data_IF_774200586012
#
_entry.id   IF_774200586012
#
_cell.length_a   1.000
_cell.length_b   1.000
_cell.length_c   1.000
_cell.angle_alpha   90.00
_cell.angle_beta   90.00
_cell.angle_gamma   90.00
#
_symmetry.space_group_name_H-M   'P 1'
#
loop_
_entity.id
_entity.type
_entity.pdbx_description
1 polymer ?
#
# COMPACT_ATOMS: atom_id res chain seq x y z
N UNK A 1 11.05 3.11 22.67
CA UNK A 1 11.53 2.97 21.43
C UNK A 1 12.05 1.51 20.97
N UNK A 2 11.62 0.70 20.21
CA UNK A 2 12.36 -1.16 20.31
C UNK A 2 12.92 -1.20 18.90
N UNK A 3 12.25 -0.12 17.86
CA UNK A 3 13.02 -0.17 16.62
C UNK A 3 14.12 0.68 16.20
N UNK A 4 14.89 0.39 15.14
CA UNK A 4 16.09 1.18 15.33
C UNK A 4 16.29 1.86 13.69
N UNK A 5 17.13 1.95 13.37
CA UNK A 5 17.61 2.17 11.93
C UNK A 5 17.46 1.52 10.86
N UNK A 6 16.94 1.63 9.80
CA UNK A 6 16.37 0.09 9.08
C UNK A 6 15.39 -0.36 9.28
N UNK A 7 14.26 -0.02 10.26
CA UNK A 7 13.27 -1.03 10.57
C UNK A 7 13.32 -1.86 11.62
N UNK A 8 14.87 -2.67 11.83
CA UNK A 8 14.93 -3.84 12.87
C UNK A 8 14.42 -3.45 13.86
N UNK A 9 13.74 -4.41 14.35
CA UNK A 9 13.28 -3.91 15.53
C UNK A 9 13.74 -5.97 16.60
N UNK A 10 14.85 -5.27 17.09
CA UNK A 10 15.33 -7.25 17.78
C UNK A 10 13.87 -7.47 18.74
N UNK A 11 13.72 -8.80 19.09
CA UNK A 11 12.79 -9.74 19.67
C UNK A 11 13.16 -9.22 21.31
N UNK A 12 14.89 -8.76 22.03
CA UNK A 12 14.64 -8.74 23.08
C UNK A 12 14.01 -6.88 23.40
N UNK A 13 14.76 -6.28 22.83
CA UNK A 13 13.71 -5.10 22.48
C UNK A 13 12.75 -4.34 22.69
N UNK A 14 11.66 -5.70 21.87
CA UNK A 14 10.39 -5.94 21.82
C UNK A 14 10.20 -6.04 22.99
N UNK A 15 10.29 -7.05 23.86
CA UNK A 15 10.13 -7.73 24.83
C UNK A 15 10.08 -7.07 26.09
N UNK A 16 11.63 -6.28 26.26
CA UNK A 16 11.56 -5.67 27.14
C UNK A 16 10.73 -3.80 27.43
N UNK A 17 10.55 -3.74 26.12
CA UNK A 17 9.14 -2.74 25.92
C UNK A 17 8.07 -2.92 26.30
N UNK A 18 7.42 -4.31 26.11
CA UNK A 18 5.93 -4.65 26.43
C UNK A 18 6.11 -4.53 27.49
N UNK A 19 7.58 -5.36 28.66
CA UNK A 19 7.70 -5.18 29.99
C UNK A 19 7.38 -4.13 30.94
N UNK A 20 8.34 -3.17 30.01
CA UNK A 20 7.88 -1.69 30.60
C UNK A 20 6.69 -1.29 30.74
N UNK A 21 6.21 -1.46 29.68
CA UNK A 21 4.38 -0.85 29.22
C UNK A 21 3.49 -1.59 30.24
N UNK A 22 3.71 -2.73 30.46
CA UNK A 22 2.78 -3.65 31.73
C UNK A 22 3.28 -2.87 32.93
N UNK A 23 4.86 -2.70 33.32
CA UNK A 23 4.82 -1.96 34.13
C UNK A 23 3.92 -0.77 34.40
N UNK A 24 3.97 0.00 33.17
CA UNK A 24 3.20 1.69 33.42
C UNK A 24 1.83 1.51 33.57
N UNK A 25 1.76 0.26 33.50
CA UNK A 25 0.13 0.05 33.44
C UNK A 25 -0.75 0.67 31.98
N UNK A 26 -0.01 0.52 30.99
CA UNK A 26 -1.05 0.76 29.80
C UNK A 26 -1.79 0.26 29.52
N UNK A 27 -3.20 0.75 28.99
CA UNK A 27 -4.49 -0.16 28.20
C UNK A 27 -4.72 -0.33 27.11
N UNK A 28 -3.71 -0.33 26.21
CA UNK A 28 -3.30 -1.29 24.95
C UNK A 28 -1.79 -0.47 24.68
N UNK A 29 -1.44 -1.85 23.97
CA UNK A 29 0.00 -1.87 23.32
C UNK A 29 -0.63 -2.18 21.73
N UNK A 30 -0.41 -1.03 20.84
CA UNK A 30 -0.24 -0.91 19.34
C UNK A 30 1.03 -1.06 18.90
N UNK A 31 1.15 -2.59 18.18
CA UNK A 31 2.48 -2.82 17.71
C UNK A 31 2.34 -2.79 16.19
N UNK A 32 2.78 -2.33 15.29
CA UNK A 32 2.81 -2.33 14.17
C UNK A 32 4.20 -2.44 13.65
N UNK A 33 4.14 -4.13 14.01
CA UNK A 33 6.02 -4.05 14.40
C UNK A 33 5.38 -6.03 13.54
N UNK A 34 6.17 -6.30 12.72
CA UNK A 34 6.03 -8.22 12.57
C UNK A 34 6.44 -8.06 10.77
N UNK A 35 6.13 -9.35 10.47
CA UNK A 35 6.53 -9.90 9.11
C UNK A 35 6.05 -11.37 9.54
N UNK A 36 7.43 -11.74 8.05
CA UNK A 36 7.93 -13.49 8.32
C UNK A 36 9.11 -13.97 9.28
N UNK A 37 8.47 -13.67 10.38
CA UNK A 37 9.48 -13.56 11.75
C UNK A 37 8.57 -14.44 12.93
N UNK A 38 9.71 -14.81 14.08
CA UNK A 38 8.62 -15.09 15.00
C UNK A 38 7.43 -14.59 15.84
N UNK A 39 6.92 -15.48 16.31
CA UNK A 39 5.76 -14.96 17.32
C UNK A 39 6.36 -13.97 18.63
N UNK A 40 5.39 -13.13 19.05
CA UNK A 40 5.79 -12.90 20.49
C UNK A 40 5.14 -13.23 21.50
N UNK A 41 5.23 -14.80 22.14
CA UNK A 41 4.49 -15.59 22.85
C UNK A 41 4.11 -14.46 24.24
N UNK A 42 5.56 -14.06 24.69
CA UNK A 42 5.86 -12.84 25.79
C UNK A 42 4.40 -11.94 25.81
N UNK A 43 3.71 -11.48 25.03
CA UNK A 43 2.68 -10.61 25.25
C UNK A 43 1.16 -11.29 26.03
N UNK A 44 1.76 -12.36 25.60
CA UNK A 44 0.57 -13.26 26.96
C UNK A 44 0.86 -12.61 27.87
N UNK A 45 1.38 -12.44 28.86
CA UNK A 45 1.68 -11.59 29.99
C UNK A 45 1.03 -10.11 30.23
N UNK A 46 0.84 -9.18 29.04
CA UNK A 46 0.52 -8.30 29.02
C UNK A 46 -1.38 -8.28 28.85
N UNK A 47 -1.78 -9.38 28.21
CA UNK A 47 -3.22 -9.80 28.49
C UNK A 47 -3.99 -10.63 29.68
N UNK A 48 -3.00 -11.07 30.05
CA UNK A 48 -2.82 -11.51 31.65
C UNK A 48 -3.30 -9.94 32.35
N UNK A 49 -2.75 -9.14 32.23
CA UNK A 49 -3.10 -7.91 33.33
C UNK A 49 -4.25 -6.97 32.53
N UNK A 50 -5.00 -7.68 31.61
CA UNK A 50 -6.01 -6.77 30.88
C UNK A 50 -5.79 -5.77 30.11
N UNK A 51 -4.07 -5.99 29.45
CA UNK A 51 -3.91 -5.09 28.27
C UNK A 51 -4.18 -5.74 26.99
N UNK A 52 -5.13 -4.89 26.01
CA UNK A 52 -5.69 -5.38 24.57
C UNK A 52 -3.96 -5.34 23.83
N UNK A 53 -3.64 -6.34 22.99
CA UNK A 53 -2.72 -6.10 22.17
C UNK A 53 -2.77 -6.19 20.81
N UNK A 54 -2.74 -5.36 20.04
CA UNK A 54 -3.15 -5.14 18.47
C UNK A 54 -1.49 -5.08 17.69
N UNK A 55 -1.61 -5.93 16.54
CA UNK A 55 -0.29 -6.03 15.60
C UNK A 55 -0.84 -5.84 14.07
N UNK A 56 -0.37 -5.76 13.67
CA UNK A 56 0.18 -5.75 12.10
C UNK A 56 -0.12 -6.85 11.34
N UNK A 57 -0.63 -7.81 10.71
CA UNK A 57 -1.04 -8.69 10.25
C UNK A 57 0.63 -8.86 9.42
N UNK A 58 1.22 -8.04 8.57
CA UNK A 58 2.37 -8.27 7.52
C UNK A 58 2.16 -7.74 6.62
N UNK A 59 2.96 -7.14 5.55
CA UNK A 59 2.78 -6.88 4.00
C UNK A 59 3.19 -7.95 3.28
N UNK A 60 3.41 -8.98 3.17
CA UNK A 60 4.21 -9.89 2.47
C UNK A 60 2.85 -10.94 1.33
N UNK A 61 1.56 -10.69 1.32
CA UNK A 61 0.81 -10.69 0.26
C UNK A 61 1.30 -10.30 -0.99
N UNK A 62 0.02 -10.90 -1.57
CA UNK A 62 -1.19 -11.82 -1.66
C UNK A 62 -1.26 -13.15 -1.75
N UNK A 63 -0.27 -14.22 -1.42
CA UNK A 63 -0.29 -15.64 -1.27
C UNK A 63 -0.57 -15.98 -0.45
N UNK A 64 -1.51 -17.26 0.10
CA UNK A 64 -1.93 -17.24 1.32
C UNK A 64 -0.46 -18.00 2.12
N UNK A 65 -0.58 -17.86 3.46
CA UNK A 65 0.08 -18.46 4.87
C UNK A 65 0.97 -17.32 4.35
N UNK A 66 0.95 -16.29 4.37
CA UNK A 66 1.83 -14.79 4.58
C UNK A 66 1.43 -14.26 6.03
N UNK A 67 0.68 -14.45 6.58
CA UNK A 67 0.06 -13.45 8.08
C UNK A 67 0.81 -13.59 9.49
N UNK A 68 1.45 -12.92 9.86
CA UNK A 68 2.43 -12.66 11.13
C UNK A 68 1.58 -12.32 11.87
N UNK A 69 2.43 -12.33 13.08
CA UNK A 69 1.29 -12.04 14.79
C UNK A 69 -0.06 -12.51 15.01
N UNK A 70 0.03 -13.70 14.54
CA UNK A 70 -1.18 -15.12 14.49
C UNK A 70 -1.58 -15.70 16.01
N UNK A 71 -1.14 -15.10 17.27
CA UNK A 71 -1.13 -15.57 18.20
C UNK A 71 -2.73 -15.30 18.62
N UNK A 72 -3.17 -16.28 18.97
CA UNK A 72 -4.69 -16.24 19.52
C UNK A 72 -5.32 -15.65 20.56
N UNK A 73 -4.31 -14.92 21.40
CA UNK A 73 -4.94 -13.76 22.51
C UNK A 73 -4.45 -12.30 22.12
N UNK A 74 -4.16 -12.14 20.28
CA UNK A 74 -3.74 -10.55 20.09
C UNK A 74 -4.99 -10.74 18.69
N UNK A 75 -5.34 -8.99 18.78
CA UNK A 75 -6.12 -9.09 17.80
C UNK A 75 -4.76 -8.54 16.34
N UNK A 76 -4.95 -9.24 15.24
CA UNK A 76 -4.00 -8.96 14.37
C UNK A 76 -4.99 -8.48 13.10
N UNK A 77 -4.43 -7.23 12.29
CA UNK A 77 -5.26 -6.21 11.65
C UNK A 77 -4.66 -6.42 9.84
N UNK A 78 -5.74 -6.51 9.27
CA UNK A 78 -5.00 -6.65 7.92
C UNK A 78 -5.34 -5.21 7.08
N UNK A 79 -5.01 -4.99 6.05
CA UNK A 79 -4.68 -3.70 5.58
C UNK A 79 -6.06 -3.61 4.31
N UNK A 80 -6.88 -2.57 4.63
CA UNK A 80 -7.72 -2.39 3.35
C UNK A 80 -7.60 -0.57 3.13
N UNK A 81 -7.76 -0.60 1.48
CA UNK A 81 -8.39 1.04 1.23
C UNK A 81 -9.42 1.31 1.26
N UNK A 82 -9.61 3.16 1.64
CA UNK A 82 -10.40 4.02 1.94
C UNK A 82 -11.34 4.29 0.38
N UNK A 83 -12.26 5.23 0.40
CA UNK A 83 -13.31 5.74 -0.31
C UNK A 83 -12.29 7.13 -1.00
N UNK A 84 -10.91 7.14 -0.57
CA UNK A 84 -10.22 8.09 -1.35
C UNK A 84 -9.42 7.73 -2.86
N UNK A 85 -9.38 7.98 -3.98
CA UNK A 85 -8.27 8.06 -4.72
C UNK A 85 -7.63 9.70 -5.46
N UNK A 86 -6.81 9.22 -5.55
CA UNK A 86 -5.88 10.28 -6.74
C UNK A 86 -5.98 10.02 -8.18
N UNK A 87 -7.03 10.46 -9.00
CA UNK A 87 -6.96 10.12 -10.38
C UNK A 87 -5.81 11.12 -11.54
N UNK A 88 -5.14 10.70 -12.06
CA UNK A 88 -4.68 11.68 -12.89
C UNK A 88 -5.41 11.57 -14.34
N UNK A 89 -5.66 12.64 -15.31
CA UNK A 89 -6.12 12.57 -16.18
C UNK A 89 -4.81 12.24 -17.26
N UNK A 90 -4.76 11.79 -18.35
CA UNK A 90 -3.27 11.55 -19.10
C UNK A 90 -4.37 11.57 -20.71
N UNK A 91 -3.76 13.10 -21.57
CA UNK A 91 -4.11 13.25 -22.63
C UNK A 91 -3.92 12.88 -23.56
N UNK A 92 -3.46 12.50 -24.58
CA UNK A 92 -3.06 11.80 -25.93
C UNK A 92 -3.06 12.47 -26.95
N UNK A 93 -1.98 13.05 -28.06
CA UNK A 93 -2.20 13.68 -29.29
C UNK A 93 -3.39 13.61 -30.02
N UNK A 94 -4.01 12.34 -29.88
CA UNK A 94 -5.55 11.77 -30.89
C UNK A 94 -6.78 12.47 -29.98
N UNK A 95 -6.42 13.03 -29.01
CA UNK A 95 -7.64 13.77 -28.48
C UNK A 95 -8.45 12.49 -27.70
N UNK A 96 -7.84 11.23 -27.08
CA UNK A 96 -8.19 10.46 -26.37
C UNK A 96 -7.72 10.50 -24.93
N UNK A 97 -8.41 10.78 -24.22
CA UNK A 97 -8.45 10.81 -22.65
C UNK A 97 -8.69 9.45 -21.60
N UNK A 98 -7.48 9.54 -20.96
CA UNK A 98 -7.43 7.79 -20.38
C UNK A 98 -7.20 8.52 -18.35
N UNK A 99 -7.37 7.63 -17.68
CA UNK A 99 -7.57 7.68 -16.26
C UNK A 99 -6.90 7.06 -15.75
N UNK A 100 -5.23 7.46 -15.01
CA UNK A 100 -4.17 6.61 -14.40
C UNK A 100 -4.45 7.36 -13.02
N UNK A 101 -3.46 6.85 -12.25
CA UNK A 101 -3.30 7.62 -10.67
C UNK A 101 -2.27 7.98 -10.83
N UNK A 102 -1.48 9.27 -9.99
CA UNK A 102 -0.99 9.69 -9.54
C UNK A 102 -0.46 10.29 -8.36
N UNK A 103 0.43 10.92 -7.64
CA UNK A 103 0.66 12.10 -6.07
C UNK A 103 1.41 13.23 -6.66
N UNK A 104 1.11 13.45 -8.08
CA UNK A 104 2.14 14.62 -8.32
C UNK A 104 0.76 15.85 -8.79
N UNK A 105 0.27 16.65 -7.30
CA UNK A 105 -0.74 17.71 -7.58
C UNK A 105 -0.34 19.05 -7.83
N UNK A 106 1.22 19.05 -7.58
CA UNK A 106 1.66 20.13 -8.25
C UNK A 106 1.83 20.78 -9.55
N UNK A 107 1.09 21.58 -9.63
CA UNK A 107 0.38 22.83 -11.08
C UNK A 107 2.12 23.29 -11.78
N UNK A 108 2.69 23.85 -10.65
CA UNK A 108 4.34 24.74 -11.22
C UNK A 108 4.74 23.33 -11.56
N UNK A 109 4.92 22.32 -11.47
CA UNK A 109 5.89 21.10 -12.00
C UNK A 109 5.27 20.64 -13.20
N UNK A 110 3.84 20.76 -13.52
CA UNK A 110 3.18 20.05 -14.06
C UNK A 110 2.68 20.74 -15.25
N UNK A 111 3.34 22.33 -15.47
CA UNK A 111 2.82 23.79 -16.84
C UNK A 111 3.77 22.73 -18.13
N UNK A 112 4.52 21.70 -17.98
CA UNK A 112 4.72 20.99 -19.98
C UNK A 112 2.84 20.67 -19.92
N UNK A 113 3.02 21.55 -21.35
CA UNK A 113 2.13 20.87 -22.55
C UNK A 113 2.06 19.49 -22.71
N UNK A 114 1.95 19.05 -23.66
CA UNK A 114 1.96 17.74 -24.26
C UNK A 114 3.94 17.50 -24.35
N UNK A 115 4.07 16.70 -24.09
CA UNK A 115 5.37 15.88 -24.31
C UNK A 115 5.56 14.68 -25.18
N UNK A 116 6.82 15.21 -25.74
CA UNK A 116 7.00 13.23 -26.73
C UNK A 116 6.68 12.05 -25.59
N UNK A 117 6.25 11.37 -26.53
CA UNK A 117 5.81 9.98 -25.94
C UNK A 117 6.96 8.74 -26.38
N UNK A 118 7.41 8.42 -25.84
CA UNK A 118 8.48 6.95 -25.81
C UNK A 118 7.87 5.77 -25.15
N UNK A 119 7.44 4.42 -25.71
CA UNK A 119 7.41 3.34 -25.45
C UNK A 119 8.66 2.33 -25.23
N UNK A 120 8.72 2.03 -24.05
CA UNK A 120 9.89 1.37 -23.53
C UNK A 120 9.82 0.26 -22.90
N UNK A 121 10.02 -1.30 -23.46
CA UNK A 121 9.21 -2.43 -22.69
C UNK A 121 9.27 -2.21 -21.13
N UNK A 122 10.55 -3.14 -20.38
CA UNK A 122 9.91 -3.26 -19.44
C UNK A 122 11.27 -1.61 -18.39
N UNK A 123 11.62 -1.05 -19.13
CA UNK A 123 12.34 0.37 -18.39
C UNK A 123 13.43 -0.43 -17.68
N UNK A 124 14.11 -1.58 -18.09
CA UNK A 124 15.00 -1.54 -17.80
C UNK A 124 16.40 -0.99 -18.07
N UNK A 125 17.34 -1.51 -17.62
CA UNK A 125 18.95 -0.33 -17.94
C UNK A 125 19.01 -0.43 -19.68
N UNK A 126 19.27 -2.28 -20.17
CA UNK A 126 19.40 -2.10 -21.14
C UNK A 126 18.08 -1.36 -22.40
N UNK A 127 16.97 -1.38 -22.36
CA UNK A 127 16.23 -0.81 -22.94
C UNK A 127 16.24 0.77 -22.89
N UNK A 128 16.21 0.95 -21.86
CA UNK A 128 16.47 2.72 -21.65
C UNK A 128 17.54 2.96 -22.24
N UNK A 129 19.04 2.41 -22.68
CA UNK A 129 19.73 2.91 -23.07
C UNK A 129 19.93 2.57 -24.69
N UNK A 130 18.76 2.15 -24.84
CA UNK A 130 18.66 1.39 -26.73
C UNK A 130 17.84 2.37 -27.06
N UNK A 131 17.38 3.64 -26.13
CA UNK A 131 15.67 4.40 -25.73
C UNK A 131 16.12 5.91 -26.12
N UNK A 132 15.73 6.88 -27.06
CA UNK A 132 16.30 8.24 -27.06
C UNK A 132 15.34 8.59 -26.04
N UNK A 133 15.26 8.80 -25.09
CA UNK A 133 13.98 8.87 -23.56
C UNK A 133 14.65 10.72 -23.04
N UNK A 134 15.48 11.08 -23.31
CA UNK A 134 15.80 12.44 -22.87
C UNK A 134 15.32 13.71 -23.28
N UNK A 135 14.42 14.05 -22.12
CA UNK A 135 13.02 15.27 -22.02
C UNK A 135 11.77 15.10 -22.41
N UNK A 136 11.81 13.86 -22.61
CA UNK A 136 10.12 12.63 -22.93
C UNK A 136 9.56 12.01 -21.97
N UNK A 137 8.50 11.86 -22.13
CA UNK A 137 7.24 10.74 -21.07
C UNK A 137 7.75 9.49 -21.74
N UNK A 138 8.05 8.47 -20.72
CA UNK A 138 8.12 7.04 -21.67
C UNK A 138 7.03 6.20 -20.48
N UNK A 139 6.97 5.37 -21.33
CA UNK A 139 5.85 4.39 -21.47
C UNK A 139 6.33 3.45 -20.71
N UNK A 140 6.19 2.89 -19.78
CA UNK A 140 7.10 1.09 -19.34
C UNK A 140 5.71 0.40 -19.42
N UNK A 141 5.87 -0.19 -20.11
CA UNK A 141 4.71 -1.45 -20.24
C UNK A 141 5.34 -2.94 -20.75
N UNK A 142 5.41 -3.47 -19.50
CA UNK A 142 5.95 -5.41 -19.48
C UNK A 142 5.43 -6.33 -18.47
N UNK A 143 4.35 -6.71 -19.23
CA UNK A 143 3.35 -7.82 -18.40
C UNK A 143 3.57 -8.43 -18.52
N UNK A 144 4.34 -9.32 -19.13
CA UNK A 144 5.07 -10.78 -18.74
C UNK A 144 6.22 -10.55 -17.66
N UNK A 145 6.91 -9.21 -17.74
CA UNK A 145 8.02 -9.41 -16.55
C UNK A 145 7.18 -8.68 -15.15
N UNK A 146 6.26 -8.69 -15.15
CA UNK A 146 5.66 -8.29 -14.15
C UNK A 146 5.02 -9.31 -12.94
N UNK A 147 5.14 -10.44 -13.74
CA UNK A 147 4.42 -12.20 -13.92
C UNK A 147 5.57 -12.44 -12.53
N UNK A 148 7.08 -12.18 -13.09
CA UNK A 148 8.47 -12.90 -12.91
C UNK A 148 8.91 -12.08 -11.45
N UNK A 149 8.91 -10.44 -11.50
CA UNK A 149 9.48 -9.67 -10.45
C UNK A 149 8.18 -8.79 -10.49
N UNK A 150 7.45 -9.00 -9.31
CA UNK A 150 6.48 -7.85 -9.30
C UNK A 150 6.64 -6.61 -8.94
N UNK A 151 6.21 -5.55 -9.21
CA UNK A 151 5.95 -4.40 -9.72
C UNK A 151 6.16 -3.24 -8.59
N UNK A 152 5.92 -3.85 -7.15
CA UNK A 152 6.22 -3.13 -6.01
C UNK A 152 7.91 -3.48 -5.61
N UNK A 153 8.56 -4.47 -6.19
CA UNK A 153 10.13 -4.81 -5.98
C UNK A 153 10.62 -3.43 -7.17
N UNK A 154 10.13 -3.68 -7.98
CA UNK A 154 10.92 -2.69 -9.34
C UNK A 154 10.65 -1.60 -9.44
N UNK A 155 9.19 -0.81 -8.99
CA UNK A 155 8.88 0.72 -9.59
C UNK A 155 9.86 1.74 -8.88
N UNK A 156 10.73 1.63 -7.87
CA UNK A 156 11.18 1.98 -7.00
C UNK A 156 12.63 2.52 -7.83
N UNK A 157 13.20 1.37 -8.09
CA UNK A 157 14.11 1.50 -8.53
C UNK A 157 14.45 1.96 -10.24
N UNK A 158 13.11 1.40 -10.85
CA UNK A 158 12.60 1.86 -12.40
C UNK A 158 12.52 2.93 -12.48
N UNK A 159 11.76 4.15 -11.45
CA UNK A 159 11.77 5.61 -11.04
C UNK A 159 13.33 6.42 -11.25
N UNK A 160 14.05 5.67 -10.39
CA UNK A 160 15.66 6.34 -10.42
C UNK A 160 16.35 5.91 -11.77
N UNK A 161 16.06 4.69 -12.45
CA UNK A 161 17.17 4.83 -13.44
C UNK A 161 16.17 6.02 -15.23
N UNK A 162 14.98 6.04 -14.75
CA UNK A 162 14.16 6.67 -15.72
C UNK A 162 14.40 8.25 -15.43
N UNK A 163 14.54 8.76 -14.97
CA UNK A 163 15.29 10.17 -13.68
C UNK A 163 16.94 9.95 -14.13
N UNK A 164 17.57 9.38 -13.94
CA UNK A 164 18.86 9.02 -14.44
C UNK A 164 19.28 9.36 -15.95
N UNK A 165 18.17 8.48 -16.67
CA UNK A 165 18.31 8.54 -18.36
C UNK A 165 18.05 9.97 -18.44
N UNK A 166 17.12 10.89 -17.81
CA UNK A 166 16.28 12.59 -18.07
C UNK A 166 15.26 12.13 -18.70
N UNK A 167 14.42 11.70 -18.13
CA UNK A 167 12.97 11.37 -18.32
C UNK A 167 11.91 12.55 -17.99
N UNK A 168 11.24 13.08 -18.51
CA UNK A 168 10.52 13.78 -18.36
C UNK A 168 8.81 13.83 -17.75
N UNK A 169 8.80 12.68 -18.02
CA UNK A 169 7.76 12.09 -17.65
C UNK A 169 7.74 10.26 -17.57
N UNK A 170 7.21 9.79 -16.47
CA UNK A 170 6.83 8.03 -16.48
C UNK A 170 5.14 7.50 -16.22
N UNK A 171 5.01 7.16 -17.37
CA UNK A 171 3.56 6.38 -17.20
C UNK A 171 3.82 5.00 -16.91
N UNK A 172 3.96 3.99 -15.68
CA UNK A 172 3.97 3.29 -15.34
C UNK A 172 3.34 2.45 -15.92
N UNK A 173 3.02 0.36 -16.04
CA UNK A 173 1.81 0.24 -16.25
C UNK A 173 2.05 -1.24 -15.52
N UNK A 174 1.27 -1.60 -14.62
CA UNK A 174 0.99 -2.57 -13.26
C UNK A 174 -0.32 -3.06 -13.46
N UNK A 175 -0.19 -4.53 -13.06
CA UNK A 175 -1.86 -4.98 -12.42
C UNK A 175 -2.04 -3.61 -10.99
N UNK A 176 -3.25 -4.21 -10.88
CA UNK A 176 -4.09 -3.10 -9.59
C UNK A 176 -3.11 -3.87 -8.65
N UNK A 177 -2.18 -2.61 -7.98
CA UNK A 177 -1.59 -2.63 -6.34
C UNK A 177 -1.66 -1.68 -6.08
N UNK A 178 -1.44 -1.99 -4.94
CA UNK A 178 -1.39 -0.27 -4.05
C UNK A 178 -0.02 0.25 -3.65
N UNK A 179 0.70 0.95 -4.60
CA UNK A 179 1.99 1.71 -4.45
C UNK A 179 1.81 2.43 -5.00
N UNK A 180 0.84 3.80 -4.67
CA UNK A 180 0.92 4.65 -5.56
C UNK A 180 1.56 5.64 -4.82
N UNK A 181 1.94 5.71 -3.71
CA UNK A 181 2.88 6.28 -1.98
C UNK A 181 4.56 6.65 -3.27
N UNK A 182 5.06 5.25 -4.05
CA UNK A 182 6.00 5.02 -4.54
C UNK A 182 6.27 6.75 -5.34
N UNK A 183 5.25 6.57 -6.11
CA UNK A 183 5.20 8.01 -6.73
C UNK A 183 5.88 9.49 -5.59
N UNK A 184 6.14 9.68 -4.90
CA UNK A 184 6.98 10.83 -4.14
C UNK A 184 8.18 10.95 -4.60
N UNK A 185 8.92 9.93 -4.83
CA UNK A 185 10.21 9.98 -5.77
C UNK A 185 9.82 10.85 -7.12
N UNK A 186 9.09 10.80 -7.71
CA UNK A 186 9.37 11.67 -8.88
C UNK A 186 9.10 13.07 -8.86
N UNK A 187 8.74 13.35 -7.60
CA UNK A 187 8.47 14.80 -7.05
C UNK A 187 9.48 15.28 -7.08
N UNK A 188 9.92 16.93 -8.08
CA UNK A 188 11.18 17.39 -8.06
C UNK A 188 11.62 16.96 -9.19
N UNK A 189 11.41 15.96 -10.32
CA UNK A 189 12.40 15.37 -10.89
C UNK A 189 11.47 15.07 -12.57
N UNK A 190 10.01 14.50 -12.64
CA UNK A 190 9.07 14.35 -13.21
C UNK A 190 7.96 14.28 -12.85
N UNK A 191 7.02 14.27 -13.84
CA UNK A 191 5.37 13.48 -13.73
C UNK A 191 5.42 11.93 -14.14
N UNK A 192 5.03 11.22 -12.70
CA UNK A 192 4.71 10.20 -12.91
C UNK A 192 3.41 9.74 -13.00
N UNK A 193 2.73 8.62 -13.49
CA UNK A 193 1.22 8.32 -13.72
C UNK A 193 1.43 6.49 -13.44
N UNK A 194 0.72 5.86 -12.76
CA UNK A 194 0.57 4.49 -12.40
C UNK A 194 -0.78 4.27 -13.48
N UNK A 195 -0.74 3.22 -14.38
CA UNK A 195 -2.19 2.88 -15.12
C UNK A 195 -1.67 1.33 -15.04
N UNK A 196 -3.34 0.56 -15.25
CA UNK A 196 -3.38 -0.27 -15.71
C UNK A 196 -2.59 -1.07 -17.00
N UNK A 197 -2.65 -1.82 -17.69
CA UNK A 197 -2.44 -2.79 -18.49
C UNK A 197 -3.06 -2.68 -19.87
N UNK A 198 -4.71 -2.10 -19.00
CA UNK A 198 -5.44 -2.31 -20.61
C UNK A 198 -5.04 -0.76 -21.05
N UNK A 199 -5.30 0.42 -20.03
CA UNK A 199 -5.00 1.88 -20.27
C UNK A 199 -3.55 1.68 -21.00
N UNK A 200 -2.76 1.10 -20.65
CA UNK A 200 -1.03 0.96 -20.84
C UNK A 200 -0.86 0.76 -22.49
N UNK A 201 -2.24 -0.65 -23.21
CA UNK A 201 -1.69 -1.13 -24.15
C UNK A 201 -2.56 -0.23 -25.19
N UNK A 202 -3.51 0.36 -24.71
CA UNK A 202 -4.38 1.49 -25.77
C UNK A 202 -2.81 2.70 -25.97
N UNK A 203 -2.42 3.47 -25.09
CA UNK A 203 -1.45 4.21 -24.96
C UNK A 203 0.07 3.76 -25.88
N UNK A 204 0.11 2.34 -25.83
CA UNK A 204 0.79 1.83 -26.65
C UNK A 204 0.60 1.64 -28.02
N UNK A 205 -0.59 1.05 -28.39
CA UNK A 205 -1.57 1.12 -29.37
C UNK A 205 -0.87 2.58 -30.17
N UNK A 206 -1.64 3.26 -29.83
CA UNK A 206 -1.32 5.07 -30.27
C UNK A 206 0.29 5.40 -30.41
N UNK A 207 0.68 4.94 -29.41
CA UNK A 207 2.59 5.75 -29.23
C UNK A 207 2.93 4.61 -31.15
N UNK A 208 2.74 3.20 -31.83
CA UNK A 208 2.77 2.52 -32.84
C UNK A 208 2.71 3.09 -34.01
N UNK A 209 1.36 3.88 -34.13
CA UNK A 209 0.37 3.93 -35.32
C UNK A 209 0.63 5.82 -35.36
N UNK A 210 1.37 6.28 -34.63
CA UNK A 210 1.48 8.05 -34.88
C UNK A 210 3.33 8.00 -34.84
N UNK A 211 3.95 8.69 -35.89
CA UNK A 211 4.83 9.11 -36.40
C UNK A 211 5.45 9.75 -34.93
N UNK A 212 4.95 11.13 -34.43
CA UNK A 212 5.09 11.68 -33.14
C UNK A 212 4.61 11.65 -32.59
N UNK A 213 4.42 10.85 -31.78
CA UNK A 213 3.19 10.76 -30.39
C UNK A 213 3.89 11.75 -29.05
N UNK A 214 2.19 12.26 -28.55
CA UNK A 214 2.52 12.92 -27.69
C UNK A 214 1.44 12.87 -26.42
N UNK A 215 2.08 12.85 -25.86
CA UNK A 215 1.47 13.08 -24.47
C UNK A 215 0.94 13.92 -23.09
N UNK A 216 -0.04 13.98 -22.73
CA UNK A 216 0.39 15.13 -21.24
C UNK A 216 -0.70 14.33 -20.08
N UNK A 217 0.03 14.65 -18.81
CA UNK A 217 -0.53 14.39 -17.54
C UNK A 217 -0.61 15.35 -16.57
N UNK A 218 -1.59 15.21 -16.75
CA UNK A 218 -2.08 16.56 -15.39
C UNK A 218 -2.14 16.41 -14.03
N UNK A 219 -2.21 17.23 -13.35
CA UNK A 219 -2.23 17.50 -12.20
C UNK A 219 -3.46 16.75 -11.28
N UNK A 220 -2.62 15.40 -10.46
CA UNK A 220 -3.66 14.47 -9.91
C UNK A 220 -4.85 15.62 -8.93
N UNK A 221 -6.19 15.06 -8.94
CA UNK A 221 -7.17 15.54 -8.06
C UNK A 221 -7.55 14.70 -6.65
N UNK A 222 -8.03 15.09 -5.86
CA UNK A 222 -8.06 14.37 -4.43
C UNK A 222 -10.04 13.73 -5.09
N UNK A 223 -10.19 12.88 -4.62
CA UNK A 223 -11.69 12.33 -4.98
C UNK A 223 -12.22 11.07 -4.20
N UNK A 224 -13.22 11.67 -3.21
CA UNK A 224 -13.92 10.85 -2.35
C UNK A 224 -15.25 10.26 -2.44
N UNK A 225 -15.60 9.28 -2.47
CA UNK A 225 -17.04 8.67 -2.28
C UNK A 225 -17.24 7.38 -3.29
N UNK A 226 -18.42 7.66 -3.22
CA UNK A 226 -18.82 6.70 -4.40
C UNK A 226 -18.10 6.07 -5.58
N UNK A 227 -17.90 6.91 -5.86
CA UNK A 227 -16.60 6.61 -7.35
C UNK A 227 -15.20 5.75 -6.93
N UNK A 228 -15.20 5.83 -5.91
CA UNK A 228 -13.97 4.67 -5.25
C UNK A 228 -14.10 3.42 -5.02
N UNK A 229 -14.25 2.63 -5.56
CA UNK A 229 -13.92 0.89 -5.35
C UNK A 229 -13.56 1.08 -3.93
N UNK A 230 -14.06 0.65 -2.64
CA UNK A 230 -13.44 0.63 -1.47
C UNK A 230 -14.76 0.28 -0.45
N UNK A 231 -14.33 -0.13 0.34
CA UNK A 231 -13.07 -0.65 0.98
C UNK A 231 -12.40 -2.34 -0.63
N UNK A 232 -11.59 -2.34 -0.10
CA UNK A 232 -11.27 -3.95 -0.47
C UNK A 232 -9.94 -4.05 -0.01
N UNK A 233 -9.81 -5.21 0.84
CA UNK A 233 -7.83 -6.01 1.29
C UNK A 233 -6.93 -5.30 0.01
N UNK A 234 -6.19 -4.29 0.58
CA UNK A 234 -5.13 -4.54 0.15
C UNK A 234 -4.43 -5.55 -0.44
N UNK A 235 -3.70 -5.56 -1.72
CA UNK A 235 -2.89 -6.77 -2.31
C UNK A 235 -1.64 -7.18 -1.67
N UNK A 236 -1.01 -6.16 -1.09
CA UNK A 236 0.18 -6.47 -0.09
C UNK A 236 -0.18 -7.48 1.26
N UNK A 237 -1.52 -6.92 1.70
CA UNK A 237 -2.06 -6.86 3.46
C UNK A 237 -1.90 -8.72 3.22
N UNK A 238 -0.73 -9.39 4.22
CA UNK A 238 -0.67 -10.69 4.60
C UNK A 238 -1.89 -11.74 4.81
N UNK A 239 -2.02 -12.81 4.16
CA UNK A 239 -3.14 -13.82 4.34
C UNK A 239 -3.10 -14.64 5.33
N UNK A 240 -4.07 -15.34 5.82
CA UNK A 240 -4.19 -16.74 6.51
C UNK A 240 -4.05 -17.30 5.54
N UNK A 241 -4.03 -18.86 5.89
CA UNK A 241 -4.44 -19.28 7.14
C UNK A 241 -3.12 -19.15 7.81
N UNK A 242 -3.24 -18.73 9.45
CA UNK A 242 -2.05 -19.12 10.50
C UNK A 242 -1.22 -20.43 9.95
N UNK A 243 0.22 -19.84 10.10
CA UNK A 243 1.43 -21.26 9.88
C UNK A 243 1.58 -22.11 11.33
N UNK A 244 1.66 -21.14 12.22
CA UNK A 244 1.66 -21.73 13.83
C UNK A 244 0.36 -21.86 14.71
N UNK A 245 -0.92 -21.19 14.08
CA UNK A 245 -2.26 -21.81 14.44
C UNK A 245 -3.09 -21.76 13.54
N UNK A 246 -2.89 -23.06 12.30
CA UNK A 246 -3.69 -23.13 11.37
C UNK A 246 -5.21 -23.32 11.54
N UNK A 247 -6.09 -23.57 12.77
CA UNK A 247 -7.35 -23.81 12.98
C UNK A 247 -8.03 -22.60 13.51
N UNK A 248 -6.83 -21.34 13.92
CA UNK A 248 -7.76 -19.74 14.26
C UNK A 248 -7.61 -19.29 13.01
N UNK A 249 -8.25 -18.99 12.46
CA UNK A 249 -8.36 -17.97 11.69
C UNK A 249 -7.47 -16.15 11.86
N UNK A 250 -7.27 -16.10 10.74
CA UNK A 250 -5.84 -14.71 10.68
C UNK A 250 -6.01 -14.09 9.08
N UNK A 251 -5.99 -13.36 9.23
CA UNK A 251 -6.39 -11.74 10.21
C UNK A 251 -7.56 -11.70 11.00
N UNK A 252 -7.81 -11.29 11.97
CA UNK A 252 -9.33 -11.45 12.83
C UNK A 252 -10.12 -9.65 12.41
N UNK A 253 -9.46 -8.48 11.51
CA UNK A 253 -10.59 -7.94 11.06
C UNK A 253 -9.61 -6.88 9.91
N UNK A 254 -9.67 -6.13 9.24
CA UNK A 254 -9.07 -5.04 8.37
C UNK A 254 -9.64 -3.54 8.96
N UNK A 255 -8.60 -2.77 8.69
CA UNK A 255 -8.76 -1.45 8.64
C UNK A 255 -7.79 -0.63 7.88
N UNK A 256 -8.39 0.95 7.64
CA UNK A 256 -7.43 1.15 6.72
C UNK A 256 -6.30 1.57 7.06
N UNK A 257 -5.61 1.24 5.84
CA UNK A 257 -3.94 0.93 5.53
C UNK A 257 -3.67 0.94 4.23
N UNK A 258 -4.17 1.94 3.16
CA UNK A 258 -3.76 2.14 2.13
C UNK A 258 -4.14 3.67 1.50
N UNK A 259 -2.48 4.34 1.52
CA UNK A 259 -2.61 5.34 1.31
C UNK A 259 -2.99 6.85 2.46
N UNK A 260 -2.81 6.21 4.09
CA UNK A 260 -3.09 7.17 5.25
C UNK A 260 -2.40 7.91 5.43
N UNK A 261 -2.48 9.29 5.12
CA UNK A 261 -1.71 10.53 5.74
C UNK A 261 -1.56 10.66 7.24
N UNK A 262 -0.24 10.71 7.33
CA UNK A 262 0.20 10.35 8.57
C UNK A 262 0.94 11.72 8.85
N UNK A 263 1.71 12.45 10.34
CA UNK A 263 2.45 12.67 10.83
C UNK A 263 3.98 11.59 10.58
N UNK A 264 4.76 12.01 10.04
CA UNK A 264 6.44 12.28 9.99
C UNK A 264 7.76 13.11 10.28
N UNK A 265 8.11 12.81 11.36
CA UNK A 265 8.67 14.59 12.23
C UNK A 265 7.72 15.71 12.11
N UNK A 266 8.16 16.60 11.50
CA UNK A 266 7.68 17.66 11.23
C UNK A 266 6.88 18.16 9.98
N UNK A 267 6.21 16.51 9.04
CA UNK A 267 5.59 17.06 8.38
C UNK A 267 4.84 15.76 8.15
N UNK A 268 3.74 15.76 7.27
CA UNK A 268 2.57 14.32 6.53
C UNK A 268 3.20 14.32 5.22
N UNK A 269 2.92 12.70 5.78
CA UNK A 269 3.62 11.91 4.44
C UNK A 269 2.53 10.50 4.19
N UNK A 270 2.38 10.28 2.86
CA UNK A 270 1.51 8.79 2.77
C UNK A 270 1.50 7.93 2.91
N UNK A 271 1.15 6.78 3.75
CA UNK A 271 2.21 5.58 3.67
C UNK A 271 1.41 4.35 3.79
N UNK A 272 1.14 3.32 2.90
CA UNK A 272 0.48 2.00 3.01
C UNK A 272 1.01 0.86 3.77
N UNK A 273 0.63 0.28 4.42
CA UNK A 273 1.03 -0.91 5.27
C UNK A 273 -0.51 -1.68 6.65
N UNK A 274 -0.05 -2.62 6.58
CA UNK A 274 -1.14 -3.14 8.00
C UNK A 274 -0.42 -2.45 9.07
N UNK A 275 0.67 -1.72 9.27
CA UNK A 275 1.36 -1.06 10.19
C UNK A 275 0.48 0.41 10.50
N UNK A 276 -0.07 1.13 9.34
CA UNK A 276 -1.37 1.87 9.38
C UNK A 276 -2.96 1.38 9.89
N UNK A 277 -3.06 0.01 9.30
CA UNK A 277 -4.03 -0.41 10.20
C UNK A 277 -4.11 -0.39 11.48
N UNK A 278 -3.11 -1.04 11.71
CA UNK A 278 -2.86 -1.12 13.18
C UNK A 278 -3.19 -0.34 14.01
N UNK A 279 -2.85 0.91 13.96
CA UNK A 279 -2.93 1.68 15.42
C UNK A 279 -4.61 2.57 14.94
N UNK A 280 -5.39 2.28 13.57
CA UNK A 280 -6.98 2.51 13.64
C UNK A 280 -7.13 1.85 14.65
N UNK A 281 -7.38 0.25 15.04
CA UNK A 281 -7.38 -0.77 15.28
C UNK A 281 -7.37 -0.61 16.79
N UNK A 282 -6.54 0.08 17.11
CA UNK A 282 -5.72 0.23 18.65
C UNK A 282 -6.71 1.57 18.88
N UNK A 283 -7.09 2.50 18.38
CA UNK A 283 -7.66 3.40 18.28
C UNK A 283 -9.05 3.07 19.13
N UNK A 284 -9.66 2.45 18.08
CA UNK A 284 -11.02 1.66 18.26
C UNK A 284 -10.74 0.60 19.61
N UNK A 285 -10.23 0.03 20.29
CA UNK A 285 -9.83 -0.91 21.19
C UNK A 285 -9.37 0.27 22.46
N UNK A 286 -8.87 1.27 22.26
CA UNK A 286 -8.75 2.08 23.28
C UNK A 286 -10.06 3.04 23.92
N UNK A 287 -10.90 3.43 22.64
CA UNK A 287 -12.59 4.06 23.19
C UNK A 287 -13.44 2.79 23.69
N UNK A 288 -12.96 1.71 23.11
CA UNK A 288 -14.03 0.85 23.97
C UNK A 288 -13.39 0.57 25.07
N UNK A 289 -12.48 0.21 25.64
CA UNK A 289 -11.75 0.12 26.99
C UNK A 289 -12.08 1.28 27.97
N UNK A 290 -12.11 2.38 27.09
CA UNK A 290 -12.61 3.62 28.24
C UNK A 290 -14.04 3.58 28.08
N UNK A 291 -14.84 3.33 27.56
CA UNK A 291 -16.53 3.34 28.02
C UNK A 291 -16.69 2.15 28.47
N UNK A 292 -15.87 1.28 28.52
CA UNK A 292 -16.21 -0.22 29.31
C UNK A 292 -14.76 -0.62 29.75
N UNK A 293 -14.50 -0.23 31.15
CA UNK A 293 -13.03 -0.06 32.09
C UNK A 293 -13.14 -1.93 32.73
N UNK A 294 -14.22 -2.33 32.68
CA UNK A 294 -14.38 -3.60 32.83
C UNK A 294 -14.04 -4.99 32.06
N UNK A 295 -13.98 -4.14 30.68
CA UNK A 295 -14.10 -5.14 29.57
C UNK A 295 -12.63 -6.25 29.45
N UNK A 296 -11.96 -7.39 29.13
CA UNK A 296 -11.34 -8.29 29.38
C UNK A 296 -11.09 -7.78 27.82
N UNK A 297 -9.37 -8.14 27.30
CA UNK A 297 -8.98 -8.26 25.74
C UNK A 297 -9.74 -8.53 24.74
N UNK A 298 -10.36 -10.09 25.36
CA UNK A 298 -10.72 -11.21 24.72
C UNK A 298 -12.47 -10.58 24.36
N UNK A 299 -13.01 -9.72 25.18
CA UNK A 299 -14.66 -8.49 24.79
C UNK A 299 -14.35 -8.31 24.10
N UNK A 300 -13.21 -6.81 24.47
CA UNK A 300 -13.34 -5.90 23.42
C UNK A 300 -12.71 -6.51 21.67
N UNK A 301 -11.69 -7.49 21.78
CA UNK A 301 -11.92 -8.12 20.57
C UNK A 301 -12.83 -8.58 19.77
N UNK A 302 -13.84 -9.74 20.86
CA UNK A 302 -14.61 -9.81 20.29
C UNK A 302 -16.05 -9.12 19.80
N UNK A 303 -15.68 -7.81 20.55
CA UNK A 303 -16.87 -6.32 19.99
C UNK A 303 -16.41 -6.16 18.55
N UNK A 304 -15.05 -5.93 18.35
CA UNK A 304 -14.75 -5.66 16.84
C UNK A 304 -14.62 -6.11 16.00
N UNK A 305 -14.41 -7.79 16.39
CA UNK A 305 -14.77 -8.65 15.19
C UNK A 305 -16.24 -8.67 14.31
N UNK A 306 -17.01 -8.81 15.80
CA UNK A 306 -18.10 -9.34 15.95
C UNK A 306 -19.18 -8.71 14.83
N UNK A 307 -18.88 -7.20 15.17
CA UNK A 307 -19.72 -6.18 14.72
C UNK A 307 -18.95 -5.37 13.01
N UNK A 308 -18.19 -6.03 13.01
CA UNK A 308 -17.06 -5.79 11.64
C UNK A 308 -18.10 -5.70 10.73
N UNK A 309 -17.91 -4.97 9.27
CA UNK A 309 -18.35 -5.06 8.32
C UNK A 309 -17.67 -5.92 6.87
N UNK A 310 -18.61 -7.04 6.39
CA UNK A 310 -18.24 -7.74 5.72
C UNK A 310 -17.66 -6.66 4.07
N UNK A 311 -16.56 -7.19 4.10
CA UNK A 311 -15.97 -6.30 2.29
C UNK A 311 -16.33 -7.02 1.52
N UNK A 312 -17.33 -6.20 0.31
CA UNK A 312 -17.90 -6.78 -0.78
C UNK A 312 -16.76 -6.78 -1.71
N UNK A 313 -16.19 -7.62 -2.75
CA UNK A 313 -15.82 -7.75 -3.77
C UNK A 313 -16.82 -7.46 -4.75
N UNK A 314 -16.07 -6.29 -5.44
CA UNK A 314 -17.41 -5.88 -6.76
C UNK A 314 -17.05 -7.12 -7.41
N UNK A 315 -18.12 -7.23 -7.84
CA UNK A 315 -18.40 -8.83 -9.03
C UNK A 315 -18.05 -7.75 -10.17
N UNK A 316 -16.49 -8.57 -10.56
CA UNK A 316 -16.09 -8.51 -11.86
C UNK A 316 -15.06 -9.28 -12.03
N UNK A 317 -14.53 -10.13 -10.96
CA UNK A 317 -13.88 -11.56 -11.55
C UNK A 317 -14.97 -12.32 -10.95
N UNK A 318 -15.33 -13.12 -12.25
CA UNK A 318 -15.70 -14.32 -11.90
C UNK A 318 -14.45 -15.29 -11.11
N UNK A 319 -14.81 -15.71 -10.49
CA UNK A 319 -14.08 -16.61 -9.52
C UNK A 319 -15.21 -17.31 -9.38
N UNK A 320 -15.89 -18.84 -9.96
CA UNK A 320 -17.14 -19.71 -9.29
C UNK A 320 -16.41 -19.89 -7.57
N UNK A 321 -17.02 -19.79 -6.65
CA UNK A 321 -17.43 -20.94 -6.01
C UNK A 321 -18.34 -20.53 -4.96
N UNK A 322 -18.94 -22.39 -4.76
CA UNK A 322 -20.00 -22.14 -3.98
C UNK A 322 -20.56 -21.27 -2.73
#
# INVERSE_FOLDING_TARGET
KACWVGGSCSGAAVLAAVDDAIHDGVDVLSLSIGGAGPQFPGTLHAVQRGISVVFSGGNDGPVPQTVGNALPWVTTVAASTIDRSFPTLISLGNKEKLVGQSLNYNAAMNNSGFQDLVHVQSCDTESLSLSNVTGKTVLCYAPAQAAITPPRAELHSLINRTIEAGAKGLIFAQYTVNLLEILTSCEGFMSCALVDFEIAQRIASYSKMTESPVVKISPAVSVVGNGVLSPYVASFSSRGPSLAFPRILKPDIAAPGVGILAAERDSYVFHSGTSMACPHVSAVTALLKSVHPDWSPAMIKSAIVTTGTNIEIPENVQLITI
#
